data_IF_281251962729
#
_entry.id   IF_281251962729
#
_cell.length_a   1.000
_cell.length_b   1.000
_cell.length_c   1.000
_cell.angle_alpha   90.00
_cell.angle_beta   90.00
_cell.angle_gamma   90.00
#
_symmetry.space_group_name_H-M   'P 1'
#
loop_
_entity.id
_entity.type
_entity.pdbx_description
1 polymer ?
#
# COMPACT_ATOMS: atom_id res chain seq x y z
N UNK A 1 -32.81 70.51 33.32
CA UNK A 1 -32.16 69.71 34.90
C UNK A 1 -31.23 68.91 33.75
N UNK A 2 -29.95 69.14 33.69
CA UNK A 2 -29.09 68.69 33.17
C UNK A 2 -29.03 67.08 33.17
N UNK A 3 -28.94 66.55 32.31
CA UNK A 3 -27.95 64.91 32.05
C UNK A 3 -27.23 65.33 31.10
N UNK A 4 -25.58 64.61 31.61
CA UNK A 4 -24.60 64.66 31.00
C UNK A 4 -24.75 63.74 30.09
N UNK A 5 -24.20 63.62 28.50
CA UNK A 5 -23.95 62.61 28.12
C UNK A 5 -22.19 62.04 28.00
N UNK A 6 -22.17 61.07 28.16
CA UNK A 6 -20.71 60.37 28.43
C UNK A 6 -20.31 60.12 27.35
N UNK A 7 -19.02 60.48 26.50
CA UNK A 7 -18.66 60.05 25.38
C UNK A 7 -18.14 58.37 25.78
N UNK A 8 -18.04 57.67 25.28
CA UNK A 8 -17.36 56.89 25.43
C UNK A 8 -16.09 56.13 24.05
N UNK A 9 -14.93 56.59 24.69
CA UNK A 9 -13.84 56.65 23.54
C UNK A 9 -13.43 55.10 23.53
N UNK A 10 -13.80 55.37 22.33
CA UNK A 10 -13.34 53.54 21.50
C UNK A 10 -11.78 53.58 21.52
N UNK A 11 -11.23 52.36 22.55
CA UNK A 11 -9.74 52.05 22.26
C UNK A 11 -9.54 51.43 21.24
N UNK A 12 -8.44 51.47 20.18
CA UNK A 12 -8.19 51.28 19.04
C UNK A 12 -8.03 49.26 19.66
N UNK A 13 -8.58 48.24 18.62
CA UNK A 13 -8.06 47.07 18.94
C UNK A 13 -6.79 46.70 18.14
N UNK A 14 -5.62 47.06 19.21
CA UNK A 14 -4.71 46.21 18.42
C UNK A 14 -4.33 44.53 18.34
N UNK A 15 -4.89 44.39 17.10
CA UNK A 15 -4.81 43.21 16.25
C UNK A 15 -3.10 42.50 16.74
N UNK A 16 -3.35 41.48 17.54
CA UNK A 16 -1.87 40.84 17.43
C UNK A 16 -2.06 39.71 16.41
N UNK A 17 -0.80 40.37 15.59
CA UNK A 17 -0.51 39.16 14.55
C UNK A 17 0.19 37.91 14.93
N UNK A 18 0.01 37.03 15.49
CA UNK A 18 0.54 35.96 15.88
C UNK A 18 1.20 35.33 14.34
N UNK A 19 2.58 35.60 14.42
CA UNK A 19 3.47 34.58 13.14
C UNK A 19 2.96 33.23 12.80
N UNK A 20 2.29 32.97 12.12
CA UNK A 20 1.86 31.98 11.34
C UNK A 20 3.36 31.16 11.26
N UNK A 21 3.66 30.67 12.02
CA UNK A 21 5.03 29.83 12.26
C UNK A 21 4.33 28.74 10.38
N UNK A 22 5.32 28.80 9.80
CA UNK A 22 5.26 28.23 8.32
C UNK A 22 5.51 27.04 9.01
N UNK A 23 4.33 26.01 8.89
CA UNK A 23 4.23 24.63 9.26
C UNK A 23 5.41 23.86 8.00
N UNK A 24 6.45 23.26 8.27
CA UNK A 24 6.73 22.79 6.75
C UNK A 24 6.05 22.28 7.01
N UNK A 25 5.98 21.68 5.45
CA UNK A 25 5.55 21.03 4.37
C UNK A 25 6.11 19.76 4.82
N UNK A 26 4.91 18.21 5.39
CA UNK A 26 5.64 17.19 5.91
C UNK A 26 6.50 16.61 4.46
N UNK A 27 5.73 17.26 3.66
CA UNK A 27 6.86 16.26 2.39
C UNK A 27 8.07 16.76 1.78
N UNK A 28 8.89 17.72 3.19
CA UNK A 28 10.34 18.33 2.47
C UNK A 28 11.20 17.48 2.47
N UNK A 29 11.22 16.01 2.69
CA UNK A 29 12.32 15.09 2.94
C UNK A 29 11.93 13.64 2.90
N UNK A 30 11.37 13.51 1.80
CA UNK A 30 11.41 12.33 1.17
C UNK A 30 12.50 11.26 1.13
N UNK A 31 12.13 10.27 0.90
CA UNK A 31 13.08 9.19 0.52
C UNK A 31 12.82 8.59 -0.72
N UNK A 32 11.89 8.21 -1.28
CA UNK A 32 11.52 8.58 -2.95
C UNK A 32 10.87 9.70 -3.01
N UNK A 33 11.44 10.27 -4.58
CA UNK A 33 10.46 11.18 -5.12
C UNK A 33 8.82 11.78 -4.93
N UNK A 34 8.59 10.40 -5.10
CA UNK A 34 6.88 10.12 -5.34
C UNK A 34 6.65 8.91 -4.88
N UNK A 35 4.92 8.77 -4.91
CA UNK A 35 4.58 7.37 -4.53
C UNK A 35 3.27 7.22 -5.78
N UNK A 36 3.13 6.44 -6.53
CA UNK A 36 2.39 5.75 -7.83
C UNK A 36 1.56 4.33 -7.41
N UNK A 37 0.61 4.36 -7.01
CA UNK A 37 -0.22 3.19 -6.90
C UNK A 37 -1.51 3.03 -7.88
N UNK A 38 -1.41 1.60 -8.30
CA UNK A 38 -2.62 0.81 -9.15
C UNK A 38 -3.17 0.29 -7.82
N UNK A 39 -4.48 0.04 -8.24
CA UNK A 39 -5.22 -1.21 -7.55
C UNK A 39 -6.37 -1.13 -7.17
N UNK A 40 -7.04 -1.63 -5.83
CA UNK A 40 -8.46 -2.10 -5.61
C UNK A 40 -8.96 -1.36 -4.14
N UNK A 41 -10.15 -1.49 -3.78
CA UNK A 41 -10.62 -0.80 -2.32
C UNK A 41 -9.12 -0.84 -1.32
N UNK A 42 -8.31 -1.62 -1.14
CA UNK A 42 -7.64 -2.00 -0.20
C UNK A 42 -6.26 -0.79 -0.47
N UNK A 43 -6.30 -0.34 -1.61
CA UNK A 43 -5.45 1.03 -1.55
C UNK A 43 -6.16 2.52 -2.02
N UNK A 44 -7.51 2.25 -2.19
CA UNK A 44 -7.77 3.54 -2.40
C UNK A 44 -8.03 4.31 -1.72
N UNK A 45 -7.77 5.71 -1.88
CA UNK A 45 -7.97 6.86 -1.45
C UNK A 45 -9.31 7.88 -1.13
N UNK A 46 -10.02 7.22 -1.82
CA UNK A 46 -11.57 7.72 -1.95
C UNK A 46 -11.92 8.12 -3.93
N UNK A 47 -10.85 8.07 -4.44
CA UNK A 47 -11.31 7.81 -6.15
C UNK A 47 -12.52 7.57 -6.33
N UNK A 48 -12.87 6.00 -5.96
CA UNK A 48 -14.28 5.65 -6.41
C UNK A 48 -15.21 6.60 -5.59
N UNK A 49 -15.20 6.72 -4.17
CA UNK A 49 -16.05 7.55 -3.40
C UNK A 49 -16.56 9.23 -4.84
N UNK A 50 -15.93 9.74 -4.72
CA UNK A 50 -15.68 10.99 -5.61
C UNK A 50 -15.94 10.83 -6.82
N UNK A 51 -15.41 10.16 -7.36
CA UNK A 51 -16.49 9.37 -9.08
C UNK A 51 -18.03 9.05 -8.77
N UNK A 52 -18.58 8.10 -7.91
CA UNK A 52 -19.54 7.90 -7.76
C UNK A 52 -20.38 8.97 -7.26
N UNK A 53 -20.62 10.05 -5.78
CA UNK A 53 -20.58 11.02 -5.58
C UNK A 53 -20.82 11.90 -7.22
N UNK A 54 -19.97 12.19 -7.62
CA UNK A 54 -20.37 13.24 -8.87
C UNK A 54 -21.42 12.62 -9.64
N UNK A 55 -21.64 11.08 -10.20
CA UNK A 55 -22.44 10.61 -10.50
C UNK A 55 -24.04 10.53 -10.51
N UNK A 56 -24.25 10.06 -8.98
CA UNK A 56 -25.05 9.79 -8.51
C UNK A 56 -25.81 10.66 -7.43
N UNK A 57 -24.64 11.40 -6.66
CA UNK A 57 -24.91 12.35 -6.01
C UNK A 57 -24.96 11.61 -4.56
N UNK A 58 -24.44 9.85 -4.72
CA UNK A 58 -24.06 9.14 -2.83
C UNK A 58 -22.59 8.69 -3.72
N UNK A 59 -21.42 8.69 -2.86
CA UNK A 59 -20.31 7.99 -2.58
C UNK A 59 -20.50 7.13 -2.17
N UNK A 60 -19.63 5.91 -2.94
CA UNK A 60 -19.01 4.64 -2.53
C UNK A 60 -17.56 4.62 -2.00
N UNK A 61 -17.57 4.23 -0.91
CA UNK A 61 -17.91 3.13 0.09
C UNK A 61 -18.74 4.35 0.55
N UNK A 62 -19.44 4.38 1.34
CA UNK A 62 -20.89 5.75 1.84
C UNK A 62 -19.85 6.18 2.96
N UNK A 63 -20.55 7.31 3.13
CA UNK A 63 -19.58 8.12 3.90
C UNK A 63 -20.29 7.78 6.06
N UNK A 64 -21.10 7.32 5.72
CA UNK A 64 -22.02 6.85 6.96
C UNK A 64 -20.75 5.18 7.22
N UNK A 65 -19.80 5.72 8.46
CA UNK A 65 -18.97 4.67 8.48
C UNK A 65 -17.63 4.65 7.96
N UNK A 66 -18.00 4.80 6.48
CA UNK A 66 -16.46 4.71 6.09
C UNK A 66 -15.55 5.82 6.01
N UNK A 67 -14.09 5.75 6.67
CA UNK A 67 -13.31 7.28 6.86
C UNK A 67 -12.88 7.47 5.32
N UNK A 68 -13.47 8.79 4.97
CA UNK A 68 -13.20 9.56 3.93
C UNK A 68 -13.05 9.29 2.63
N UNK A 69 -13.73 7.84 2.56
CA UNK A 69 -14.46 7.45 1.08
C UNK A 69 -13.09 5.96 1.04
N UNK A 70 -12.40 5.70 1.94
CA UNK A 70 -11.53 4.62 2.17
C UNK A 70 -12.56 3.61 2.46
N UNK A 71 -12.45 2.28 1.89
CA UNK A 71 -13.00 1.09 2.57
C UNK A 71 -12.56 0.48 3.86
N UNK A 72 -12.60 1.50 4.74
CA UNK A 72 -12.00 1.37 5.83
C UNK A 72 -12.39 2.17 6.98
N UNK A 73 -12.53 1.87 8.52
CA UNK A 73 -12.73 3.21 9.50
C UNK A 73 -11.65 4.36 9.59
N UNK A 74 -10.64 4.13 8.65
CA UNK A 74 -9.35 5.34 8.79
C UNK A 74 -8.97 4.82 7.84
N UNK A 75 -7.27 5.55 7.78
CA UNK A 75 -6.60 5.80 6.62
C UNK A 75 -6.02 3.77 6.61
N UNK A 76 -6.13 3.75 5.26
CA UNK A 76 -5.33 2.56 4.50
C UNK A 76 -4.13 2.25 4.50
N UNK A 77 -3.41 1.16 4.60
CA UNK A 77 -2.18 1.29 4.22
C UNK A 77 -1.21 1.78 3.35
N UNK A 78 -1.58 2.23 2.21
CA UNK A 78 -1.52 3.22 1.37
C UNK A 78 -0.87 4.48 1.57
N UNK A 79 -1.97 5.00 2.48
CA UNK A 79 -1.51 6.37 3.27
C UNK A 79 -0.75 6.55 4.74
N UNK A 80 -0.70 5.44 5.27
CA UNK A 80 0.47 5.33 6.21
C UNK A 80 1.55 5.04 5.73
N UNK A 81 1.46 4.03 4.91
CA UNK A 81 3.15 3.70 3.77
C UNK A 81 3.48 4.85 3.30
N UNK A 82 3.11 5.74 2.74
CA UNK A 82 3.33 7.40 1.98
C UNK A 82 4.10 7.86 3.32
N UNK A 83 2.86 8.20 4.36
CA UNK A 83 3.30 8.96 5.59
C UNK A 83 4.99 8.43 6.44
N UNK A 84 5.18 7.52 6.41
CA UNK A 84 6.44 6.67 6.97
C UNK A 84 7.25 6.74 5.67
N UNK A 85 7.57 7.18 4.23
CA UNK A 85 8.41 7.50 3.54
C UNK A 85 8.34 8.58 3.01
N UNK A 86 7.79 9.65 4.41
CA UNK A 86 7.30 11.14 4.15
C UNK A 86 6.78 11.78 2.96
N UNK A 87 5.96 10.89 2.10
CA UNK A 87 5.43 11.05 0.70
C UNK A 87 4.05 11.84 0.86
N UNK A 88 3.87 12.59 0.14
CA UNK A 88 2.22 13.11 -0.23
C UNK A 88 1.29 12.09 -1.15
N UNK A 89 0.95 11.39 -0.64
CA UNK A 89 0.07 10.21 -1.10
C UNK A 89 -1.72 10.79 -1.26
N UNK A 90 -2.21 11.28 -2.68
CA UNK A 90 -3.76 11.40 -2.65
C UNK A 90 -4.09 10.88 -3.77
N UNK A 91 -5.42 10.85 -3.86
CA UNK A 91 -6.15 10.38 -5.18
C UNK A 91 -6.07 11.11 -6.47
N UNK A 92 -5.86 10.12 -7.72
CA UNK A 92 -5.90 10.41 -8.80
C UNK A 92 -6.55 11.80 -9.49
N UNK A 93 -8.21 11.42 -9.07
CA UNK A 93 -9.12 12.27 -9.16
C UNK A 93 -8.92 13.74 -8.43
N UNK A 94 -8.07 13.66 -7.76
CA UNK A 94 -7.98 15.30 -7.08
C UNK A 94 -6.18 15.65 -7.41
N UNK A 95 -5.72 14.76 -8.19
CA UNK A 95 -4.86 15.66 -8.91
C UNK A 95 -3.34 14.68 -8.32
N UNK A 96 -3.71 13.81 -7.49
CA UNK A 96 -2.78 13.02 -6.72
C UNK A 96 -2.41 11.52 -7.59
N UNK A 97 -1.51 10.62 -6.51
CA UNK A 97 -1.04 9.66 -7.83
C UNK A 97 -1.39 8.51 -7.47
N UNK A 98 -2.51 8.25 -6.57
CA UNK A 98 -2.67 7.18 -6.19
C UNK A 98 -4.36 6.93 -7.26
N UNK A 99 -4.10 5.72 -7.97
CA UNK A 99 -4.74 5.69 -9.30
C UNK A 99 -5.99 4.52 -8.52
N UNK A 100 -5.85 4.30 -7.90
CA UNK A 100 -6.99 2.80 -7.05
C UNK A 100 -8.13 3.11 -7.09
N UNK A 101 -9.26 2.28 -7.41
CA UNK A 101 -10.58 2.59 -7.43
C UNK A 101 -11.22 0.99 -6.58
N UNK A 102 -11.87 1.27 -5.62
CA UNK A 102 -12.79 -0.15 -5.06
C UNK A 102 -13.50 -0.54 -6.29
N UNK A 103 -13.60 -2.09 -5.78
CA UNK A 103 -14.47 -2.71 -6.57
C UNK A 103 -13.47 -3.14 -8.24
N UNK A 104 -12.46 -2.81 -8.07
CA UNK A 104 -11.59 -3.01 -9.57
C UNK A 104 -10.97 -4.56 -9.66
N UNK A 105 -11.29 -5.08 -10.97
CA UNK A 105 -10.86 -6.20 -11.35
C UNK A 105 -10.12 -5.89 -12.73
N UNK A 106 -9.44 -6.51 -13.42
CA UNK A 106 -8.41 -6.02 -14.36
C UNK A 106 -8.96 -5.50 -15.51
N UNK A 107 -9.48 -5.95 -15.66
CA UNK A 107 -10.89 -5.97 -17.30
C UNK A 107 -12.04 -5.71 -16.99
N UNK A 108 -12.31 -5.36 -15.88
CA UNK A 108 -13.73 -5.06 -15.29
C UNK A 108 -13.53 -4.27 -14.39
N UNK A 109 -15.26 -3.57 -13.74
CA UNK A 109 -15.12 -3.28 -12.55
C UNK A 109 -16.82 -3.48 -11.87
N UNK A 110 -16.82 -4.05 -10.70
CA UNK A 110 -17.82 -4.03 -10.39
C UNK A 110 -18.47 -3.11 -9.44
N UNK A 111 -18.55 -2.09 -9.29
CA UNK A 111 -18.78 -1.49 -8.18
C UNK A 111 -19.93 -2.37 -7.24
N UNK A 112 -19.30 -2.45 -5.49
CA UNK A 112 -19.94 -3.34 -4.53
C UNK A 112 -21.40 -2.48 -3.72
N UNK A 113 -22.53 -2.79 -4.06
CA UNK A 113 -23.35 -1.90 -3.50
C UNK A 113 -23.65 -1.01 -3.73
N UNK A 114 -24.35 -0.27 -4.98
CA UNK A 114 -24.58 1.22 -5.27
C UNK A 114 -25.69 1.68 -4.85
N UNK A 115 -25.42 2.89 -4.69
CA UNK A 115 -26.47 3.14 -3.51
C UNK A 115 -28.00 3.90 -4.15
N UNK A 116 -28.06 3.35 -5.91
CA UNK A 116 -29.03 3.59 -6.84
C UNK A 116 -29.83 2.94 -7.48
N UNK A 117 -31.18 3.01 -7.41
CA UNK A 117 -32.09 1.98 -7.69
C UNK A 117 -31.68 2.10 -9.52
N UNK A 118 -31.31 0.35 -9.44
CA UNK A 118 -30.62 -0.14 -11.19
C UNK A 118 -28.72 -0.05 -11.04
N UNK A 119 -28.65 0.23 -10.08
CA UNK A 119 -26.79 -0.14 -9.96
C UNK A 119 -26.21 0.65 -11.53
N UNK A 120 -25.35 0.47 -11.17
CA UNK A 120 -23.96 0.64 -12.29
C UNK A 120 -23.86 -0.82 -13.20
N UNK A 121 -24.50 -0.88 -14.68
CA UNK A 121 -24.38 -1.76 -14.79
C UNK A 121 -22.69 -1.90 -15.10
N UNK A 122 -22.34 -3.60 -14.89
CA UNK A 122 -21.26 -3.89 -14.94
C UNK A 122 -20.50 -3.17 -16.30
N UNK A 123 -19.36 -2.85 -16.09
CA UNK A 123 -18.64 -2.09 -17.26
C UNK A 123 -19.05 -0.97 -18.01
N UNK A 124 -20.11 -0.26 -18.07
CA UNK A 124 -20.66 1.44 -18.22
C UNK A 124 -19.39 1.86 -17.45
N UNK A 125 -18.87 1.92 -16.65
CA UNK A 125 -17.96 2.92 -15.75
C UNK A 125 -16.84 2.09 -15.61
N UNK A 126 -15.71 1.96 -16.31
CA UNK A 126 -14.72 1.24 -16.04
C UNK A 126 -13.29 1.49 -15.34
N UNK A 127 -13.66 1.95 -13.97
CA UNK A 127 -12.62 1.64 -12.73
C UNK A 127 -11.64 0.52 -12.92
N UNK A 128 -11.44 0.23 -14.22
CA UNK A 128 -10.68 -0.94 -14.01
C UNK A 128 -8.87 -1.31 -13.82
N UNK A 129 -8.39 -2.04 -13.88
CA UNK A 129 -6.89 -1.77 -13.66
C UNK A 129 -6.03 -1.20 -14.91
N UNK A 130 -6.82 -1.37 -16.02
CA UNK A 130 -6.22 -1.26 -17.73
C UNK A 130 -6.61 0.27 -17.78
N UNK A 131 -7.40 1.09 -16.73
CA UNK A 131 -7.81 2.16 -17.31
C UNK A 131 -7.42 3.20 -15.97
N UNK A 132 -7.28 2.55 -15.18
CA UNK A 132 -5.94 3.04 -14.00
C UNK A 132 -4.59 3.31 -14.64
N UNK A 133 -4.28 2.13 -15.15
CA UNK A 133 -2.67 2.34 -15.63
C UNK A 133 -2.97 3.01 -16.97
N UNK A 134 -3.85 3.09 -18.22
CA UNK A 134 -4.10 3.74 -19.13
C UNK A 134 -4.14 5.52 -18.38
N UNK A 135 -4.68 5.92 -17.34
CA UNK A 135 -4.83 7.45 -16.73
C UNK A 135 -3.20 7.68 -16.42
N UNK A 136 -2.66 6.41 -15.46
CA UNK A 136 -1.35 6.76 -15.39
C UNK A 136 -0.18 6.86 -16.31
N UNK A 137 -0.50 5.94 -17.61
CA UNK A 137 0.75 6.52 -18.61
C UNK A 137 0.31 7.60 -19.50
N UNK A 138 -1.01 8.07 -19.34
CA UNK A 138 -1.21 9.37 -19.92
C UNK A 138 -0.30 10.43 -19.63
N UNK A 139 -0.53 10.29 -17.80
CA UNK A 139 0.95 11.18 -17.26
C UNK A 139 2.14 11.56 -17.91
N UNK A 140 3.29 10.56 -18.67
CA UNK A 140 3.72 10.61 -19.12
C UNK A 140 4.97 10.91 -18.01
N UNK A 141 4.87 9.53 -17.33
CA UNK A 141 5.41 9.86 -15.99
C UNK A 141 7.15 9.15 -16.36
N UNK A 142 8.32 9.99 -16.13
CA UNK A 142 9.91 9.69 -16.37
C UNK A 142 10.39 9.82 -14.65
N UNK A 143 9.61 8.82 -13.62
CA UNK A 143 10.37 8.80 -12.11
C UNK A 143 11.29 7.97 -11.66
N UNK A 144 12.64 7.65 -11.78
CA UNK A 144 13.21 6.96 -11.04
C UNK A 144 13.65 6.56 -9.83
N UNK A 145 13.24 7.37 -8.85
CA UNK A 145 13.23 7.81 -8.01
C UNK A 145 12.29 7.42 -7.10
N UNK A 146 10.48 7.58 -7.92
CA UNK A 146 9.77 6.81 -6.75
C UNK A 146 9.51 5.71 -6.90
N UNK A 147 8.65 5.14 -5.64
CA UNK A 147 8.15 4.18 -5.33
C UNK A 147 6.95 3.86 -5.79
N UNK A 148 6.78 2.32 -6.57
CA UNK A 148 5.84 2.09 -7.31
C UNK A 148 5.17 1.06 -6.34
N UNK A 149 3.41 1.05 -6.49
CA UNK A 149 2.35 -0.04 -6.18
C UNK A 149 1.84 -0.76 -6.90
N UNK A 150 1.96 -2.00 -7.36
CA UNK A 150 0.46 -2.41 -7.85
C UNK A 150 0.13 -3.31 -6.75
N UNK A 151 -1.24 -3.13 -6.34
CA UNK A 151 -1.87 -4.37 -5.73
C UNK A 151 -3.39 -4.37 -5.75
N UNK A 152 -3.76 -5.87 -6.60
CA UNK A 152 -5.01 -5.90 -7.47
C UNK A 152 -5.48 -7.45 -7.84
N UNK A 153 -6.59 -7.49 -7.60
CA UNK A 153 -6.86 -9.48 -8.17
C UNK A 153 -7.78 -10.31 -6.95
N UNK A 154 -7.82 -9.47 -6.26
CA UNK A 154 -8.92 -10.01 -5.33
C UNK A 154 -10.05 -10.35 -5.65
N UNK A 155 -10.60 -9.17 -6.08
CA UNK A 155 -12.08 -9.04 -6.76
C UNK A 155 -12.07 -10.07 -7.93
N UNK A 156 -10.97 -10.01 -9.09
CA UNK A 156 -11.10 -11.20 -10.22
C UNK A 156 -10.99 -12.76 -9.09
N UNK A 157 -10.49 -13.07 -8.23
CA UNK A 157 -10.76 -14.50 -7.66
C UNK A 157 -11.19 -14.38 -6.94
N UNK A 158 -12.12 -13.81 -6.31
CA UNK A 158 -13.32 -13.66 -5.43
C UNK A 158 -14.60 -14.79 -6.62
N UNK A 159 -14.50 -13.31 -7.63
CA UNK A 159 -15.47 -13.38 -8.72
C UNK A 159 -15.63 -15.18 -9.24
N UNK A 160 -14.67 -15.91 -9.18
CA UNK A 160 -14.34 -17.42 -9.68
C UNK A 160 -14.76 -18.25 -8.53
N UNK A 161 -15.44 -18.02 -7.55
CA UNK A 161 -15.27 -18.95 -6.45
C UNK A 161 -16.17 -19.61 -6.73
N UNK A 162 -17.92 -19.32 -6.87
CA UNK A 162 -18.69 -20.00 -7.00
C UNK A 162 -18.40 -20.94 -8.66
N UNK A 163 -17.76 -20.81 -9.47
CA UNK A 163 -17.82 -21.06 -10.90
C UNK A 163 -16.94 -21.91 -10.66
N UNK A 164 -16.12 -21.61 -9.79
CA UNK A 164 -14.97 -22.92 -9.69
C UNK A 164 -15.27 -24.30 -9.45
N UNK A 165 -16.45 -23.97 -7.98
CA UNK A 165 -16.84 -25.14 -7.13
C UNK A 165 -17.87 -25.84 -8.16
N UNK A 166 -18.60 -25.39 -9.62
CA UNK A 166 -19.70 -25.46 -10.37
C UNK A 166 -18.74 -26.02 -11.52
N UNK A 167 -17.56 -25.55 -12.14
CA UNK A 167 -17.24 -26.31 -13.35
C UNK A 167 -15.95 -26.54 -12.95
N UNK A 168 -15.28 -26.70 -12.31
CA UNK A 168 -13.60 -27.31 -11.73
C UNK A 168 -12.77 -25.93 -11.80
N UNK A 169 -11.41 -26.25 -11.53
CA UNK A 169 -10.27 -25.22 -11.60
C UNK A 169 -9.89 -24.94 -13.14
N UNK A 170 -9.74 -26.10 -14.00
CA UNK A 170 -9.08 -26.16 -15.15
C UNK A 170 -10.03 -25.29 -15.92
N UNK A 171 -11.76 -24.91 -15.77
CA UNK A 171 -12.49 -24.09 -16.38
C UNK A 171 -11.96 -22.75 -15.77
N UNK A 172 -12.21 -22.45 -14.75
CA UNK A 172 -11.76 -21.19 -14.26
C UNK A 172 -10.33 -20.81 -14.55
N UNK A 173 -9.32 -21.29 -14.75
CA UNK A 173 -7.99 -21.25 -14.84
C UNK A 173 -7.01 -19.81 -15.94
N UNK A 174 -8.11 -19.78 -16.90
CA UNK A 174 -7.51 -18.44 -17.55
C UNK A 174 -8.69 -17.20 -17.39
N UNK A 175 -9.06 -17.18 -16.70
CA UNK A 175 -9.53 -16.25 -15.52
C UNK A 175 -8.53 -15.62 -14.52
N UNK A 176 -8.55 -16.70 -14.15
CA UNK A 176 -6.90 -16.30 -13.00
C UNK A 176 -5.67 -16.03 -13.52
N UNK A 177 -5.81 -16.51 -14.96
CA UNK A 177 -3.82 -16.19 -15.48
C UNK A 177 -4.31 -14.44 -15.91
N UNK A 178 -5.53 -14.16 -16.63
CA UNK A 178 -5.90 -12.67 -17.13
C UNK A 178 -5.75 -11.87 -15.94
N UNK A 179 -6.37 -12.04 -14.71
CA UNK A 179 -5.65 -11.29 -13.63
C UNK A 179 -4.54 -11.54 -13.44
N UNK A 180 -3.49 -12.04 -13.51
CA UNK A 180 -1.90 -12.08 -13.21
C UNK A 180 -1.44 -11.12 -14.21
N UNK A 181 -1.60 -11.35 -15.31
CA UNK A 181 -1.58 -10.79 -16.48
C UNK A 181 -1.59 -9.27 -16.65
N UNK A 182 -2.60 -8.92 -15.91
CA UNK A 182 -2.96 -7.29 -15.69
C UNK A 182 -2.32 -6.77 -14.81
N UNK A 183 -1.93 -7.42 -13.88
CA UNK A 183 -0.70 -7.24 -12.98
C UNK A 183 0.66 -6.77 -13.77
N UNK A 184 0.73 -7.60 -14.44
CA UNK A 184 2.61 -7.66 -15.21
C UNK A 184 2.01 -6.44 -16.09
N UNK A 185 1.27 -5.98 -16.79
CA UNK A 185 0.77 -4.77 -17.57
C UNK A 185 1.12 -4.03 -16.96
N UNK A 186 0.88 -3.34 -15.82
CA UNK A 186 0.78 -2.17 -14.98
C UNK A 186 2.19 -2.53 -14.49
N UNK A 187 2.94 -3.49 -14.24
CA UNK A 187 4.39 -3.29 -13.57
C UNK A 187 5.23 -2.80 -14.72
N UNK A 188 4.55 -3.25 -15.92
CA UNK A 188 5.70 -2.99 -17.48
C UNK A 188 5.40 -1.23 -17.60
N UNK A 189 4.31 -1.24 -17.37
CA UNK A 189 3.90 0.56 -17.20
C UNK A 189 4.65 1.68 -16.65
N UNK A 190 4.99 0.65 -15.23
CA UNK A 190 5.92 1.33 -14.17
C UNK A 190 7.21 1.35 -14.46
N UNK A 191 7.74 0.37 -15.14
CA UNK A 191 9.06 -0.10 -15.52
C UNK A 191 9.25 1.18 -17.19
N UNK A 192 8.69 1.37 -17.82
CA UNK A 192 8.49 2.22 -18.94
C UNK A 192 8.61 3.24 -18.77
N UNK A 193 8.22 4.17 -16.81
CA UNK A 193 7.87 5.09 -16.24
C UNK A 193 9.13 5.23 -15.71
N UNK A 194 10.22 4.37 -15.76
CA UNK A 194 11.80 4.12 -15.52
C UNK A 194 11.31 3.75 -14.02
N UNK A 195 10.67 3.41 -12.86
CA UNK A 195 10.54 2.36 -11.84
C UNK A 195 11.54 1.69 -11.78
N UNK A 196 11.91 2.04 -10.41
CA UNK A 196 13.33 1.23 -10.41
C UNK A 196 12.70 0.49 -9.02
N UNK A 197 11.70 0.62 -8.26
CA UNK A 197 11.52 -0.13 -7.28
C UNK A 197 10.02 -0.09 -6.90
N UNK A 198 9.29 -1.25 -7.36
CA UNK A 198 7.85 -1.63 -7.42
C UNK A 198 7.67 -2.85 -6.46
N UNK A 199 6.92 -2.08 -5.33
CA UNK A 199 6.15 -3.62 -4.65
C UNK A 199 5.15 -4.16 -4.98
N UNK A 200 4.85 -5.06 -4.75
CA UNK A 200 3.74 -5.95 -5.89
C UNK A 200 3.45 -6.81 -4.26
N UNK A 201 2.54 -6.94 -3.54
CA UNK A 201 2.06 -7.53 -2.17
C UNK A 201 1.21 -8.75 -3.89
N UNK A 202 0.96 -9.66 -2.61
CA UNK A 202 0.06 -11.37 -3.24
C UNK A 202 -0.96 -10.84 -2.68
N UNK A 203 -1.97 -11.51 -3.21
CA UNK A 203 -3.47 -11.85 -2.44
C UNK A 203 -3.62 -12.01 -1.25
N UNK A 204 -4.22 -11.43 -0.13
CA UNK A 204 -4.78 -12.01 1.09
C UNK A 204 -5.45 -13.51 0.96
N UNK A 205 -5.42 -14.10 1.98
CA UNK A 205 -5.83 -15.71 1.88
C UNK A 205 -7.35 -15.34 2.02
N UNK A 206 -8.18 -15.56 0.94
CA UNK A 206 -9.71 -15.13 0.34
C UNK A 206 -10.42 -16.09 1.64
N UNK A 207 -10.05 -17.35 1.87
CA UNK A 207 -11.02 -18.83 2.60
C UNK A 207 -11.16 -17.95 3.66
N UNK A 208 -10.31 -17.05 4.88
CA UNK A 208 -10.24 -16.68 5.65
C UNK A 208 -11.31 -15.16 5.81
N UNK A 209 -11.49 -15.06 4.99
CA UNK A 209 -11.98 -13.31 4.95
C UNK A 209 -13.64 -13.34 5.42
N UNK A 210 -14.20 -12.67 6.16
CA UNK A 210 -15.34 -12.86 6.87
C UNK A 210 -16.52 -12.62 5.65
N UNK A 211 -16.50 -12.23 4.28
CA UNK A 211 -17.54 -12.78 3.44
C UNK A 211 -17.34 -13.53 2.75
N UNK A 212 -16.37 -14.86 2.90
CA UNK A 212 -16.55 -16.05 2.55
C UNK A 212 -16.66 -16.89 3.42
N UNK A 213 -16.23 -16.90 4.60
CA UNK A 213 -16.44 -17.77 6.02
C UNK A 213 -18.12 -17.30 5.88
N UNK A 214 -18.66 -16.65 6.66
CA UNK A 214 -20.24 -16.14 6.22
C UNK A 214 -20.81 -16.38 5.59
N UNK A 215 -20.39 -16.31 4.46
CA UNK A 215 -21.44 -16.39 2.91
C UNK A 215 -22.23 -16.91 3.02
N UNK A 216 -22.94 -17.29 1.77
CA UNK A 216 -23.97 -18.25 1.65
C UNK A 216 -23.50 -19.72 0.97
N UNK A 217 -23.44 -20.77 1.91
CA UNK A 217 -24.04 -21.13 2.88
C UNK A 217 -22.63 -20.65 4.09
N UNK A 218 -23.32 -20.36 5.05
CA UNK A 218 -22.11 -19.98 5.84
C UNK A 218 -21.32 -20.88 6.65
N UNK A 219 -20.59 -21.18 6.91
CA UNK A 219 -19.22 -21.41 7.36
C UNK A 219 -18.90 -22.99 6.43
N UNK A 220 -19.07 -22.86 5.07
CA UNK A 220 -18.80 -23.85 4.25
C UNK A 220 -17.38 -24.16 4.07
N UNK A 221 -17.20 -25.11 4.38
CA UNK A 221 -15.60 -25.59 4.07
C UNK A 221 -15.14 -26.18 2.22
N UNK A 222 -16.38 -26.26 1.56
CA UNK A 222 -15.99 -26.04 0.30
C UNK A 222 -15.43 -24.60 0.13
N UNK A 223 -16.04 -24.03 0.43
CA UNK A 223 -16.23 -22.56 0.07
C UNK A 223 -14.68 -21.60 0.53
N UNK A 224 -14.63 -21.70 1.32
CA UNK A 224 -13.56 -21.29 2.05
C UNK A 224 -12.00 -22.42 1.33
N UNK A 225 -12.16 -23.59 1.56
CA UNK A 225 -10.94 -24.23 0.89
C UNK A 225 -11.00 -23.82 -0.46
N UNK A 226 -12.04 -23.31 -1.52
CA UNK A 226 -11.96 -23.33 -2.55
C UNK A 226 -11.18 -22.30 -2.98
N UNK A 227 -11.67 -21.19 -2.32
CA UNK A 227 -11.37 -19.53 -2.17
C UNK A 227 -9.88 -19.42 -2.21
N UNK A 228 -9.45 -20.06 -0.80
CA UNK A 228 -7.78 -20.18 -0.44
C UNK A 228 -6.99 -21.47 -0.93
N UNK A 229 -7.20 -22.14 -1.96
CA UNK A 229 -7.04 -22.84 -3.30
C UNK A 229 -6.79 -21.94 -4.51
N UNK A 230 -7.96 -21.22 -4.98
CA UNK A 230 -7.59 -20.32 -6.36
C UNK A 230 -6.93 -19.39 -5.66
N UNK A 231 -6.77 -18.67 -4.21
CA UNK A 231 -5.84 -17.58 -3.95
C UNK A 231 -4.25 -18.04 -3.88
N UNK A 232 -4.02 -19.54 -3.23
CA UNK A 232 -2.83 -20.14 -3.60
C UNK A 232 -2.30 -20.05 -4.91
N UNK A 233 -3.12 -20.33 -5.72
CA UNK A 233 -3.04 -20.75 -7.48
C UNK A 233 -2.37 -19.21 -8.16
N UNK A 234 -3.42 -18.35 -7.49
CA UNK A 234 -3.19 -17.22 -8.05
C UNK A 234 -1.86 -16.52 -7.66
N UNK A 235 -1.25 -16.65 -6.33
CA UNK A 235 -0.45 -16.27 -5.79
C UNK A 235 0.86 -16.85 -6.35
N UNK A 236 0.87 -17.87 -6.76
CA UNK A 236 1.95 -18.78 -7.30
C UNK A 236 2.07 -18.31 -8.73
N UNK A 237 1.36 -18.08 -9.78
CA UNK A 237 1.10 -17.56 -10.73
C UNK A 237 2.06 -16.44 -10.89
N UNK A 238 1.78 -15.37 -10.16
CA UNK A 238 2.11 -14.16 -9.98
C UNK A 238 3.49 -14.44 -9.12
N UNK A 239 3.87 -15.41 -8.55
CA UNK A 239 5.58 -14.90 -8.06
C UNK A 239 6.47 -15.53 -9.49
N UNK A 240 5.67 -16.59 -10.17
CA UNK A 240 6.45 -17.37 -11.14
C UNK A 240 6.55 -15.88 -12.38
N UNK A 241 5.49 -14.89 -12.52
CA UNK A 241 5.75 -13.83 -13.39
C UNK A 241 6.58 -13.07 -12.88
N UNK A 242 6.66 -12.54 -11.56
CA UNK A 242 7.70 -11.72 -10.92
C UNK A 242 8.97 -12.22 -11.02
N UNK A 243 9.36 -13.70 -10.98
CA UNK A 243 10.99 -13.75 -11.28
C UNK A 243 10.93 -13.48 -12.87
N UNK A 244 10.05 -13.71 -13.54
CA UNK A 244 10.46 -13.72 -15.13
C UNK A 244 10.62 -12.57 -15.28
N UNK A 245 10.25 -11.00 -14.59
CA UNK A 245 9.94 -9.54 -14.70
C UNK A 245 11.19 -9.28 -14.51
N UNK A 246 11.68 -10.19 -12.96
CA UNK A 246 13.14 -9.34 -12.37
C UNK A 246 14.47 -9.76 -13.09
N UNK A 247 13.97 -11.18 -13.82
CA UNK A 247 15.12 -11.38 -14.46
C UNK A 247 15.36 -10.62 -15.72
N UNK A 248 14.27 -10.19 -16.63
CA UNK A 248 14.49 -9.55 -17.86
C UNK A 248 14.56 -8.16 -17.60
N UNK A 249 14.21 -7.11 -16.59
CA UNK A 249 14.45 -5.99 -16.24
C UNK A 249 15.18 -5.85 -14.97
N UNK A 250 16.14 -4.55 -15.11
CA UNK A 250 16.73 -4.16 -13.95
C UNK A 250 16.26 -3.68 -12.74
N UNK A 251 15.06 -4.07 -12.40
CA UNK A 251 14.06 -3.32 -11.30
C UNK A 251 14.40 -4.35 -10.38
N UNK A 252 13.83 -3.71 -9.11
CA UNK A 252 13.75 -4.16 -7.49
C UNK A 252 12.26 -4.37 -7.45
N UNK A 253 11.73 -5.72 -7.64
CA UNK A 253 10.21 -6.33 -7.21
C UNK A 253 10.78 -6.36 -6.05
N UNK A 254 9.96 -5.73 -4.73
CA UNK A 254 9.35 -6.22 -3.60
C UNK A 254 8.10 -6.30 -3.51
N UNK A 255 8.83 -8.01 -2.62
CA UNK A 255 6.99 -8.99 -2.43
C UNK A 255 6.87 -9.02 -1.28
N UNK A 256 5.83 -8.65 -0.57
CA UNK A 256 4.65 -8.69 0.38
C UNK A 256 3.79 -10.06 0.23
N UNK A 257 3.90 -10.92 1.37
CA UNK A 257 3.56 -11.98 1.22
C UNK A 257 2.04 -11.83 2.15
N UNK A 258 1.14 -10.96 1.31
CA UNK A 258 -0.16 -11.07 2.47
C UNK A 258 -0.93 -11.94 2.86
N UNK A 259 -0.95 -13.32 1.91
CA UNK A 259 -1.49 -14.22 2.37
C UNK A 259 -1.22 -14.69 3.85
N UNK A 260 0.16 -15.06 3.87
CA UNK A 260 1.11 -15.57 5.50
C UNK A 260 0.39 -14.54 5.99
N UNK A 261 0.71 -13.16 6.14
CA UNK A 261 0.28 -12.59 6.90
C UNK A 261 -0.39 -12.47 7.43
N UNK A 262 -2.03 -12.33 6.88
CA UNK A 262 -3.40 -12.34 7.29
C UNK A 262 -3.51 -13.76 8.03
N UNK A 263 -3.37 -14.50 7.79
CA UNK A 263 -3.43 -16.13 8.57
C UNK A 263 -2.39 -15.79 9.69
N UNK A 264 -1.52 -15.34 9.62
CA UNK A 264 -0.62 -15.14 10.64
C UNK A 264 -1.33 -14.04 11.77
N UNK A 265 -2.11 -12.84 11.52
CA UNK A 265 -2.38 -12.10 12.35
C UNK A 265 -3.84 -12.64 12.72
N UNK A 266 -4.69 -13.05 12.11
CA UNK A 266 -5.98 -14.18 12.02
C UNK A 266 -5.60 -15.15 13.23
N UNK A 267 -4.58 -16.07 13.07
CA UNK A 267 -4.31 -17.00 13.78
C UNK A 267 -3.75 -16.62 15.39
N UNK A 268 -3.24 -15.49 15.53
CA UNK A 268 -2.41 -14.81 16.58
C UNK A 268 -2.69 -13.37 17.18
N UNK A 269 -4.00 -13.09 17.26
CA UNK A 269 -4.48 -11.60 16.81
C UNK A 269 -4.15 -10.81 18.18
N UNK A 270 -3.91 -11.32 19.57
CA UNK A 270 -3.20 -10.59 20.39
C UNK A 270 -1.66 -10.12 20.55
N UNK A 271 -0.93 -11.40 19.72
CA UNK A 271 0.50 -10.90 19.07
C UNK A 271 0.89 -9.76 18.62
N UNK A 272 -0.52 -8.84 17.87
CA UNK A 272 -0.58 -7.89 17.38
C UNK A 272 -1.01 -6.78 17.96
N UNK A 273 -1.78 -7.16 18.87
CA UNK A 273 -2.78 -5.98 19.70
C UNK A 273 -4.06 -6.10 19.57
N UNK A 274 -4.49 -6.89 18.74
CA UNK A 274 -5.79 -7.14 17.79
C UNK A 274 -6.61 -8.52 19.14
N UNK A 275 -7.73 -8.41 19.15
CA UNK A 275 -8.61 -9.37 19.67
C UNK A 275 -9.87 -10.46 19.25
N UNK A 276 -10.39 -9.18 17.98
CA UNK A 276 -11.30 -9.84 17.39
C UNK A 276 -10.67 -10.09 15.85
N UNK A 277 -10.84 -11.23 15.25
CA UNK A 277 -10.34 -11.65 14.07
C UNK A 277 -11.48 -12.64 12.99
N UNK A 278 -12.73 -13.08 13.54
CA UNK A 278 -13.47 -13.44 12.78
C UNK A 278 -14.70 -11.99 12.28
N UNK A 279 -15.05 -11.60 12.92
CA UNK A 279 -16.10 -11.25 12.82
C UNK A 279 -16.01 -9.64 12.81
N UNK A 280 -16.95 -8.81 11.56
CA UNK A 280 -16.40 -7.49 10.97
C UNK A 280 -16.84 -6.92 12.65
N UNK A 281 -16.16 -5.42 12.83
CA UNK A 281 -16.81 -4.04 13.58
C UNK A 281 -18.31 -4.14 13.15
N UNK A 282 -18.06 -3.59 11.61
CA UNK A 282 -19.41 -2.63 10.93
C UNK A 282 -20.03 -4.16 10.43
N UNK A 283 -21.43 -4.02 10.71
CA UNK A 283 -22.26 -5.41 10.05
C UNK A 283 -23.02 -4.66 8.82
N UNK A 284 -22.69 -3.96 8.44
CA UNK A 284 -23.67 -3.01 7.05
C UNK A 284 -22.12 -3.21 6.16
N UNK A 285 -21.92 -2.84 4.50
CA UNK A 285 -21.18 -3.10 3.72
C UNK A 285 -21.23 -2.01 2.50
N UNK A 286 -19.76 -1.32 2.09
CA UNK A 286 -20.27 -0.37 1.44
C UNK A 286 -21.44 0.78 1.26
N UNK A 287 -22.79 0.74 0.81
CA UNK A 287 -23.85 1.09 0.81
C UNK A 287 -23.96 1.74 2.05
N UNK A 288 -25.31 2.98 2.13
CA UNK A 288 -25.45 3.75 3.51
C UNK A 288 -26.09 2.53 4.35
N UNK A 289 -25.94 3.16 5.58
CA UNK A 289 -25.97 2.12 6.61
C UNK A 289 -27.81 1.93 6.51
N UNK A 290 -28.19 0.67 6.65
CA UNK A 290 -29.42 0.44 7.13
C UNK A 290 -29.24 0.18 9.39
N UNK A 291 -30.92 0.77 9.17
CA UNK A 291 -31.30 1.23 10.43
C UNK A 291 -30.81 -0.12 11.46
N UNK A 292 -30.70 -1.39 11.16
CA UNK A 292 -29.98 -2.57 11.59
C UNK A 292 -28.45 -2.83 11.42
N UNK A 293 -27.79 -2.08 10.63
CA UNK A 293 -26.42 -1.79 10.89
C UNK A 293 -25.87 -1.43 12.27
N UNK A 294 -24.77 -1.42 12.52
CA UNK A 294 -23.96 -1.89 14.02
C UNK A 294 -22.37 -1.86 13.74
N UNK A 295 -22.25 -0.74 14.42
CA UNK A 295 -20.28 -0.60 14.74
C UNK A 295 -20.52 -1.35 16.44
N UNK A 296 -19.15 -2.10 16.15
CA UNK A 296 -18.69 -2.40 17.50
C UNK A 296 -18.04 -1.67 18.04
N UNK A 297 -18.45 -1.28 19.68
CA UNK A 297 -17.78 -0.24 20.10
C UNK A 297 -15.74 -0.27 20.67
N UNK A 298 -15.32 -1.10 20.07
CA UNK A 298 -13.77 -1.41 19.97
C UNK A 298 -13.05 -1.78 18.86
N UNK A 299 -13.28 -0.94 17.72
CA UNK A 299 -12.82 -1.08 16.14
C UNK A 299 -11.25 -1.51 16.11
N UNK A 300 -10.43 -1.00 17.18
CA UNK A 300 -9.26 -0.67 17.00
C UNK A 300 -8.56 -1.84 17.70
N UNK A 301 -9.61 -2.83 17.92
CA UNK A 301 -9.07 -3.86 18.65
C UNK A 301 -9.53 -5.55 17.24
N UNK A 302 -10.13 -5.04 16.24
CA UNK A 302 -10.61 -5.47 15.29
C UNK A 302 -9.84 -6.13 14.07
N UNK A 303 -9.36 -7.22 13.33
CA UNK A 303 -9.01 -7.09 12.03
C UNK A 303 -9.63 -6.49 10.92
N UNK A 304 -11.17 -6.89 10.70
CA UNK A 304 -12.03 -6.87 9.95
C UNK A 304 -12.71 -5.60 10.47
N UNK A 305 -13.02 -4.56 9.52
CA UNK A 305 -13.50 -3.57 9.37
C UNK A 305 -15.15 -3.80 9.07
N UNK A 306 -15.48 -4.27 7.89
CA UNK A 306 -16.92 -4.91 6.90
C UNK A 306 -15.99 -6.39 7.08
N UNK A 307 -17.30 -7.03 5.97
CA UNK A 307 -17.16 -8.39 5.61
C UNK A 307 -16.29 -8.65 4.82
N UNK A 308 -15.45 -7.11 4.20
CA UNK A 308 -14.40 -7.66 3.02
C UNK A 308 -13.26 -7.02 3.93
N UNK A 309 -13.03 -5.94 3.95
CA UNK A 309 -11.84 -4.97 3.76
C UNK A 309 -11.61 -5.08 5.72
N UNK A 310 -10.48 -4.76 5.52
CA UNK A 310 -9.66 -5.11 7.38
C UNK A 310 -9.98 -3.53 7.71
N UNK A 311 -9.74 -3.31 9.00
CA UNK A 311 -9.69 -2.21 9.75
C UNK A 311 -8.63 -1.31 9.61
N UNK A 312 -8.47 0.48 9.85
CA UNK A 312 -7.69 0.68 10.14
C UNK A 312 -6.27 0.70 11.21
N UNK A 313 -7.00 -0.40 11.71
CA UNK A 313 -5.66 -0.62 13.11
C UNK A 313 -5.00 -2.17 12.63
N UNK A 314 -5.62 -2.74 11.46
CA UNK A 314 -5.10 -3.99 10.77
C UNK A 314 -3.82 -3.16 9.70
N UNK A 315 -4.59 -2.03 8.61
CA UNK A 315 -3.71 -1.01 8.12
C UNK A 315 -2.57 -0.95 8.32
N UNK A 316 -2.40 -0.40 9.58
CA UNK A 316 -1.50 0.70 10.34
C UNK A 316 -0.43 -0.67 10.64
N UNK A 317 -0.55 -2.21 10.86
CA UNK A 317 -0.02 -3.46 11.31
C UNK A 317 0.63 -3.66 10.00
N UNK A 318 0.25 -3.69 8.99
CA UNK A 318 0.51 -3.88 7.17
C UNK A 318 1.42 -3.00 7.10
N UNK A 319 0.89 -1.50 7.04
CA UNK A 319 2.11 -0.60 6.54
C UNK A 319 3.43 -0.58 6.83
N UNK A 320 3.39 -0.89 8.52
CA UNK A 320 4.42 -1.37 9.44
C UNK A 320 5.50 -2.33 8.95
N UNK A 321 4.74 -3.80 8.30
CA UNK A 321 5.37 -4.70 7.70
C UNK A 321 5.88 -4.40 6.44
N UNK A 322 4.98 -4.17 6.02
CA UNK A 322 6.18 -3.35 4.58
C UNK A 322 6.60 -2.52 4.26
N UNK A 323 6.95 -1.71 5.22
CA UNK A 323 8.26 -0.44 5.77
C UNK A 323 9.52 -1.55 5.86
N UNK A 324 9.20 -2.57 6.76
CA UNK A 324 10.13 -3.39 7.39
C UNK A 324 10.94 -4.49 6.32
N UNK A 325 9.85 -4.53 5.59
CA UNK A 325 10.20 -5.70 4.03
C UNK A 325 10.78 -4.90 2.98
N UNK A 326 10.70 -3.72 2.71
CA UNK A 326 11.28 -2.43 2.34
C UNK A 326 12.43 -2.94 1.99
N UNK A 327 12.89 -1.96 3.76
CA UNK A 327 13.86 -1.43 3.90
C UNK A 327 15.01 -3.14 4.05
N UNK A 328 14.44 -4.42 4.34
CA UNK A 328 14.89 -5.48 4.20
C UNK A 328 15.10 -5.84 2.68
N UNK A 329 14.75 -5.38 1.91
CA UNK A 329 14.91 -5.48 0.76
C UNK A 329 15.84 -4.91 -0.07
N UNK A 330 15.80 -3.08 0.48
CA UNK A 330 16.56 -2.10 -0.36
C UNK A 330 18.23 -2.95 -0.01
N UNK A 331 18.34 -2.91 1.50
CA UNK A 331 19.69 -3.48 1.80
C UNK A 331 20.00 -5.29 1.17
N UNK A 332 19.25 -6.39 0.84
CA UNK A 332 19.46 -6.87 -0.33
C UNK A 332 20.14 -6.69 -1.20
N UNK A 333 19.32 -5.37 -1.56
CA UNK A 333 19.84 -5.05 -3.52
C UNK A 333 20.68 -4.19 -3.75
N UNK A 334 21.21 -3.02 -2.05
CA UNK A 334 22.71 -2.86 -2.31
C UNK A 334 23.59 -3.92 -2.33
N UNK A 335 23.60 -5.02 -1.59
CA UNK A 335 23.94 -6.26 -1.15
C UNK A 335 24.38 -6.74 -2.81
N UNK A 336 23.47 -6.72 -3.36
CA UNK A 336 23.72 -7.55 -4.87
C UNK A 336 24.42 -6.75 -5.65
N UNK A 337 23.99 -5.65 -6.11
CA UNK A 337 25.12 -4.32 -6.63
C UNK A 337 26.37 -4.97 -6.28
N UNK A 338 26.99 -4.64 -4.56
CA UNK A 338 28.27 -5.04 -4.25
C UNK A 338 28.95 -6.42 -5.17
N UNK A 339 27.91 -7.44 -4.77
CA UNK A 339 28.51 -8.51 -5.52
C UNK A 339 28.71 -8.63 -7.28
N UNK A 340 27.97 -7.56 -7.88
CA UNK A 340 27.75 -7.45 -8.96
C UNK A 340 29.06 -6.88 -9.46
N UNK A 341 29.27 -5.67 -9.07
CA UNK A 341 30.75 -5.14 -9.49
C UNK A 341 31.86 -5.69 -9.38
N UNK A 342 33.00 -5.59 -10.20
CA UNK A 342 34.33 -6.04 -10.28
C UNK A 342 35.04 -5.75 -8.97
N UNK A 343 34.80 -5.82 -7.76
CA UNK A 343 36.14 -5.28 -6.99
C UNK A 343 36.85 -6.60 -6.70
N UNK A 344 38.21 -5.63 -5.37
CA UNK A 344 39.19 -6.45 -4.92
C UNK A 344 38.79 -6.99 -3.61
N UNK A 345 38.58 -8.52 -3.76
CA UNK A 345 37.72 -9.56 -2.88
C UNK A 345 38.11 -8.95 -1.36
N UNK A 346 38.88 -8.36 -0.94
CA UNK A 346 38.92 -7.61 0.39
C UNK A 346 38.21 -6.31 0.48
N UNK A 347 38.03 -5.57 -0.29
CA UNK A 347 36.94 -4.93 -0.69
C UNK A 347 35.68 -4.99 -0.51
N UNK A 348 35.21 -6.11 -1.09
CA UNK A 348 33.51 -6.88 -1.35
C UNK A 348 32.94 -7.37 -0.29
N UNK A 349 34.23 -8.01 0.22
CA UNK A 349 34.31 -8.83 2.14
C UNK A 349 33.68 -7.54 3.21
N UNK A 350 34.69 -6.15 2.96
CA UNK A 350 34.89 -5.23 3.87
C UNK A 350 32.94 -4.45 3.93
N UNK A 351 32.80 -4.26 2.37
CA UNK A 351 31.30 -3.74 2.55
C UNK A 351 30.16 -4.50 2.24
N UNK A 352 30.07 -5.79 1.91
CA UNK A 352 29.70 -6.96 2.23
C UNK A 352 29.00 -7.41 4.10
N UNK A 353 30.64 -7.05 4.58
CA UNK A 353 30.20 -7.49 6.00
C UNK A 353 29.27 -6.26 7.08
N UNK A 354 29.71 -5.12 6.64
CA UNK A 354 28.79 -3.75 6.84
C UNK A 354 27.01 -3.87 6.50
N UNK A 355 26.93 -4.10 5.34
CA UNK A 355 25.24 -4.77 4.75
C UNK A 355 25.20 -5.55 5.45
N UNK A 356 25.42 -6.72 5.89
CA UNK A 356 25.00 -7.71 6.47
C UNK A 356 25.01 -7.59 8.18
N UNK A 357 25.76 -6.50 8.56
CA UNK A 357 25.41 -6.61 10.20
C UNK A 357 24.44 -5.45 10.29
N UNK A 358 24.24 -4.44 9.26
CA UNK A 358 22.52 -3.51 8.92
C UNK A 358 21.66 -4.49 8.79
N UNK A 359 21.74 -5.34 7.99
CA UNK A 359 20.82 -6.39 7.62
C UNK A 359 19.99 -7.02 9.39
N UNK A 360 20.93 -7.34 10.09
CA UNK A 360 20.65 -7.91 11.34
C UNK A 360 20.30 -6.98 12.28
N UNK A 361 21.14 -6.19 12.05
CA UNK A 361 19.99 -5.15 13.31
C UNK A 361 19.06 -4.47 12.69
N UNK A 362 18.55 -4.65 11.40
CA UNK A 362 17.09 -4.39 11.45
C UNK A 362 16.17 -5.49 11.53
N UNK A 363 16.69 -6.78 11.10
CA UNK A 363 16.16 -8.21 11.68
C UNK A 363 15.49 -8.37 13.31
N UNK A 364 16.61 -8.24 13.79
CA UNK A 364 16.80 -8.30 15.35
C UNK A 364 15.43 -6.52 16.21
N UNK A 365 14.60 -6.22 15.47
CA UNK A 365 13.27 -5.75 15.54
C UNK A 365 13.64 -4.04 16.37
N UNK A 366 14.95 -3.74 16.43
CA UNK A 366 15.42 -2.49 16.35
C UNK A 366 15.60 -2.58 18.29
N UNK A 367 15.42 -3.77 18.84
CA UNK A 367 15.24 -3.52 20.11
C UNK A 367 16.07 -3.29 21.75
N UNK A 368 17.20 -2.40 20.56
CA UNK A 368 18.49 -2.11 21.50
C UNK A 368 19.13 -0.80 21.05
N UNK A 369 18.78 -0.37 19.83
CA UNK A 369 19.48 1.08 19.29
C UNK A 369 19.27 1.39 18.23
N UNK A 370 18.50 2.51 18.24
CA UNK A 370 17.69 3.29 17.09
C UNK A 370 18.89 3.36 16.17
N UNK A 371 19.85 3.35 16.57
CA UNK A 371 21.01 4.32 15.82
C UNK A 371 22.01 3.59 15.37
N UNK A 372 22.06 2.11 15.52
CA UNK A 372 23.05 0.89 15.20
C UNK A 372 22.85 1.24 13.23
N UNK A 373 22.34 0.89 12.91
CA UNK A 373 21.55 0.78 11.11
C UNK A 373 22.26 2.39 10.83
N UNK A 374 21.98 3.09 11.18
CA UNK A 374 22.58 4.10 10.85
C UNK A 374 24.05 4.99 10.73
N UNK A 375 24.62 4.50 11.73
CA UNK A 375 25.98 4.93 12.07
C UNK A 375 26.62 3.25 10.99
N UNK A 376 26.11 2.02 11.30
CA UNK A 376 26.87 0.91 10.06
C UNK A 376 26.73 1.35 8.82
N UNK A 377 25.44 2.01 8.17
CA UNK A 377 25.43 2.80 6.93
C UNK A 377 25.85 4.12 6.48
N UNK A 378 26.59 5.03 7.48
CA UNK A 378 27.22 5.97 7.50
C UNK A 378 28.99 4.87 6.99
N UNK A 379 29.07 4.68 8.41
CA UNK A 379 30.58 3.61 7.49
C UNK A 379 30.50 3.17 6.54
N UNK A 380 29.55 2.28 5.94
CA UNK A 380 29.56 2.30 4.61
C UNK A 380 30.04 3.05 3.70
N UNK A 381 28.37 4.48 3.88
CA UNK A 381 28.91 5.90 2.82
C UNK A 381 30.42 5.92 2.91
N UNK A 382 31.34 5.76 3.94
CA UNK A 382 32.24 6.72 4.28
C UNK A 382 33.81 5.63 3.47
N UNK A 383 33.47 4.47 2.91
CA UNK A 383 34.02 3.33 2.79
C UNK A 383 34.24 3.68 1.16
N UNK A 384 32.87 3.78 0.89
CA UNK A 384 32.44 4.07 -0.38
C UNK A 384 32.73 5.19 -0.97
N UNK A 385 33.12 6.50 -0.18
CA UNK A 385 33.66 7.68 -0.35
C UNK A 385 34.97 7.45 -0.36
N UNK A 386 35.84 7.21 0.12
CA UNK A 386 37.16 6.55 -0.06
C UNK A 386 37.48 5.74 -1.17
N UNK A 387 36.87 4.99 -1.29
CA UNK A 387 37.17 4.07 -2.83
C UNK A 387 36.82 5.05 -4.23
N UNK A 388 36.02 5.71 -3.96
CA UNK A 388 35.32 5.95 -5.22
C UNK A 388 36.86 6.83 -6.40
N UNK A 389 36.17 6.58 -7.58
CA UNK A 389 37.37 6.89 -8.61
C UNK A 389 38.40 6.91 -8.73
N UNK A 390 38.83 5.43 -7.69
CA UNK A 390 40.27 5.35 -7.52
C UNK A 390 39.67 3.22 -7.83
N UNK A 391 38.97 2.80 -6.76
CA UNK A 391 38.52 1.34 -6.75
C UNK A 391 37.25 1.22 -6.94
N UNK A 392 36.67 2.01 -6.98
CA UNK A 392 34.93 1.84 -7.44
C UNK A 392 34.69 3.09 -8.39
N UNK A 393 34.56 2.80 -9.34
CA UNK A 393 33.85 3.40 -10.38
C UNK A 393 33.08 4.77 -9.71
N UNK A 394 33.25 6.14 -10.19
CA UNK A 394 32.78 7.25 -9.75
C UNK A 394 30.91 7.23 -9.83
N UNK A 395 30.35 6.14 -10.90
CA UNK A 395 29.18 6.42 -11.45
C UNK A 395 28.46 5.15 -10.14
N UNK A 396 29.25 4.04 -10.38
CA UNK A 396 28.75 3.03 -9.46
C UNK A 396 28.85 3.47 -7.88
N UNK A 397 29.78 4.24 -7.43
CA UNK A 397 30.23 4.91 -6.06
C UNK A 397 29.08 5.87 -5.48
N UNK A 398 28.55 6.44 -6.41
CA UNK A 398 27.36 7.40 -6.58
C UNK A 398 26.13 6.57 -5.89
N UNK A 399 25.89 5.71 -6.94
CA UNK A 399 24.88 4.86 -6.97
C UNK A 399 24.90 4.30 -5.85
N UNK A 400 25.94 3.81 -4.86
CA UNK A 400 25.32 2.75 -3.57
C UNK A 400 25.55 3.78 -2.68
N UNK A 401 26.14 5.53 -2.87
CA UNK A 401 25.74 6.33 -1.65
C UNK A 401 24.14 6.72 -1.40
N UNK A 402 24.06 7.06 -3.19
CA UNK A 402 22.60 7.77 -3.15
C UNK A 402 21.45 6.51 -1.95
N UNK A 403 21.58 5.71 -3.02
CA UNK A 403 21.06 4.61 -2.56
C UNK A 403 21.03 4.35 -1.00
N UNK A 404 22.09 4.25 -0.11
CA UNK A 404 22.66 3.89 0.92
C UNK A 404 21.83 5.06 1.76
N UNK A 405 21.84 6.22 1.30
CA UNK A 405 21.33 7.60 2.07
C UNK A 405 19.66 7.76 1.98
N UNK A 406 19.02 7.35 0.96
CA UNK A 406 17.65 6.89 0.91
C UNK A 406 17.11 5.70 2.09
N UNK A 407 17.87 4.22 2.10
CA UNK A 407 17.63 3.45 3.34
C UNK A 407 17.35 4.27 4.54
N UNK A 408 18.42 4.95 4.79
CA UNK A 408 18.79 5.69 5.82
C UNK A 408 17.18 6.39 6.07
N UNK A 409 16.92 7.61 5.07
CA UNK A 409 16.12 8.82 5.44
C UNK A 409 14.93 7.63 5.69
N UNK A 410 14.68 6.46 5.35
CA UNK A 410 13.18 5.51 5.28
C UNK A 410 13.53 5.50 6.66
N UNK A 411 14.79 4.80 7.37
CA UNK A 411 15.04 4.27 9.06
C UNK A 411 14.66 5.50 9.62
N UNK A 412 14.91 6.81 9.20
CA UNK A 412 15.10 8.10 10.02
C UNK A 412 13.83 8.56 10.31
N UNK A 413 12.92 8.60 9.20
CA UNK A 413 11.42 9.45 9.67
C UNK A 413 10.73 8.49 10.34
N UNK A 414 11.07 6.97 10.70
CA UNK A 414 9.95 6.01 11.95
C UNK A 414 10.46 6.79 13.00
N UNK A 415 11.60 7.14 13.35
CA UNK A 415 11.77 7.78 14.69
C UNK A 415 11.91 8.91 15.23
N UNK A 416 11.28 9.99 14.28
CA UNK A 416 10.44 11.30 14.12
C UNK A 416 9.58 11.25 14.19
#
# INVERSE_FOLDING_TARGET
MMIKTRLLKSLPALALLVPIAALANPCSNTSFSNMYVIGDSLSDQGNLFQATTSLTGYGSPAEDHYFMGRFSNGKAYTDMLAEKLGICLTASSLGGTNFAYGGTRTNYNIVENPPTEGGFTPGLLPWTLNLQRQAFTDQTINDPHAFYIVFSGSNDISDLIGSTIAQGFEATKPFSDQAVQGIRESIQAFINAGARDILVPNLPDLGIVPRVVQGNPPNSTLVSETATALTTRYNQALNQMLDEVANDNNVNIIRFDTFSFLREVVGNPTAFGLSNSTEPCYTGYVAPASPTDTVCDTPDSYVFWDNEHPTTAFHAIMASKIEFTLISNLLQDLRKQVVDMDLQKGIERALLVKLTIAKRYHEDGRKNNDNAIPIVLHGFINEIKALRGRKIPRAEANALIERTQQIKQIIQYVND
#
